data_IF_121541039140
#
_entry.id   IF_121541039140
#
_cell.length_a   1.000
_cell.length_b   1.000
_cell.length_c   1.000
_cell.angle_alpha   90.00
_cell.angle_beta   90.00
_cell.angle_gamma   90.00
#
_symmetry.space_group_name_H-M   'P 1'
#
loop_
_entity.id
_entity.type
_entity.pdbx_description
1 polymer ?
#
# COMPACT_ATOMS: atom_id res chain seq x y z
N UNK A 1 -17.32 31.60 15.98
CA UNK A 1 -16.04 31.20 16.01
C UNK A 1 -16.21 29.98 16.24
N UNK A 2 -16.46 28.90 14.91
CA UNK A 2 -16.43 27.44 14.92
C UNK A 2 -15.38 26.84 13.84
N UNK A 3 -14.52 26.48 14.30
CA UNK A 3 -14.57 25.16 14.27
C UNK A 3 -13.34 25.05 12.53
N UNK A 4 -12.01 24.24 13.14
CA UNK A 4 -11.38 24.46 11.81
C UNK A 4 -11.51 22.81 11.30
N UNK A 5 -11.27 23.38 9.76
CA UNK A 5 -11.60 22.35 8.88
C UNK A 5 -10.06 22.11 8.01
N UNK A 6 -9.19 21.50 9.36
CA UNK A 6 -8.15 20.93 8.03
C UNK A 6 -7.98 19.08 8.21
N UNK A 7 -7.72 18.68 7.47
CA UNK A 7 -7.79 17.29 6.93
C UNK A 7 -8.94 16.87 6.16
N UNK A 8 -8.50 17.16 4.41
CA UNK A 8 -9.25 16.27 3.32
C UNK A 8 -8.94 14.72 3.55
N UNK A 9 -9.28 14.22 4.59
CA UNK A 9 -8.93 13.38 5.13
C UNK A 9 -10.26 12.13 4.18
N UNK A 10 -9.82 11.08 2.98
CA UNK A 10 -9.45 10.09 3.01
C UNK A 10 -11.52 10.00 2.85
N UNK A 11 -11.83 10.52 1.41
CA UNK A 11 -13.46 10.33 1.32
C UNK A 11 -13.58 8.81 0.23
N UNK A 12 -13.58 7.94 1.49
CA UNK A 12 -14.48 6.54 0.67
C UNK A 12 -15.63 6.90 0.31
N UNK A 13 -15.64 7.31 -0.91
CA UNK A 13 -16.72 7.08 -1.91
C UNK A 13 -17.21 5.72 -1.81
N UNK A 14 -18.32 5.30 -1.68
CA UNK A 14 -18.72 4.08 -0.96
C UNK A 14 -19.53 3.62 -2.84
N UNK A 15 -19.15 2.64 -2.95
CA UNK A 15 -18.93 1.98 -4.19
C UNK A 15 -19.70 0.71 -3.32
N UNK A 16 -20.92 0.80 -3.02
CA UNK A 16 -21.75 -0.47 -3.22
C UNK A 16 -21.64 -1.31 -4.41
N UNK A 17 -20.78 -2.05 -4.91
CA UNK A 17 -20.72 -2.75 -5.98
C UNK A 17 -19.29 -2.39 -6.89
N UNK A 18 -18.34 -2.27 -6.47
CA UNK A 18 -17.07 -2.08 -7.06
C UNK A 18 -16.77 -3.50 -7.34
N UNK A 19 -16.58 -3.17 -8.75
CA UNK A 19 -15.79 -4.56 -9.69
C UNK A 19 -14.95 -4.98 -8.87
N UNK A 20 -14.48 -6.33 -8.15
CA UNK A 20 -13.27 -6.58 -7.44
C UNK A 20 -11.99 -5.79 -8.10
N UNK A 21 -11.83 -5.90 -9.20
CA UNK A 21 -10.35 -5.32 -10.11
C UNK A 21 -10.50 -4.10 -9.96
N UNK A 22 -11.34 -3.26 -9.83
CA UNK A 22 -11.60 -1.83 -9.38
C UNK A 22 -10.99 -1.32 -8.29
N UNK A 23 -11.93 -2.76 -6.66
CA UNK A 23 -11.01 -2.55 -5.66
C UNK A 23 -9.02 -2.72 -5.58
N UNK A 24 -8.87 -3.63 -6.43
CA UNK A 24 -7.50 -3.95 -6.23
C UNK A 24 -6.66 -2.96 -7.07
N UNK A 25 -7.40 -2.14 -8.16
CA UNK A 25 -6.34 -0.77 -8.78
C UNK A 25 -6.55 -0.23 -7.15
N UNK A 26 -7.48 0.38 -6.61
CA UNK A 26 -7.46 1.38 -5.63
C UNK A 26 -6.23 0.69 -4.77
N UNK A 27 -6.14 -0.38 -4.38
CA UNK A 27 -5.38 -0.68 -3.22
C UNK A 27 -3.75 -0.83 -3.65
N UNK A 28 -3.71 -1.22 -4.95
CA UNK A 28 -1.94 -0.70 -5.86
C UNK A 28 -1.85 0.46 -5.90
N UNK A 29 -2.73 1.32 -6.22
CA UNK A 29 -2.05 2.81 -6.11
C UNK A 29 -2.06 3.44 -4.74
N UNK A 30 -3.25 2.65 -3.85
CA UNK A 30 -2.71 3.51 -2.11
C UNK A 30 -1.15 2.74 -1.86
N UNK A 31 -0.93 2.07 -2.19
CA UNK A 31 0.00 0.88 -1.64
C UNK A 31 1.45 1.55 -2.32
N UNK A 32 1.73 1.94 -3.94
CA UNK A 32 2.67 2.89 -4.48
C UNK A 32 2.77 3.43 -3.93
N UNK A 33 1.72 4.42 -3.51
CA UNK A 33 2.02 6.09 -3.09
C UNK A 33 2.68 6.26 -1.37
N UNK A 34 2.42 4.75 -0.91
CA UNK A 34 2.49 4.98 0.61
C UNK A 34 4.11 4.59 0.50
N UNK A 35 4.47 3.65 -0.56
CA UNK A 35 5.63 2.96 -0.71
C UNK A 35 6.86 4.46 -1.34
N UNK A 36 6.10 5.17 -2.08
CA UNK A 36 7.12 6.43 -2.52
C UNK A 36 7.18 7.24 -1.62
N UNK A 37 6.03 7.41 -0.54
CA UNK A 37 6.77 8.57 0.32
C UNK A 37 7.62 7.74 1.74
N UNK A 38 7.72 6.78 1.66
CA UNK A 38 8.52 6.24 2.72
C UNK A 38 10.32 6.36 2.42
N UNK A 39 10.55 6.52 1.04
CA UNK A 39 11.69 6.30 1.06
C UNK A 39 12.82 7.19 1.38
N UNK A 40 12.30 8.18 2.32
CA UNK A 40 13.20 9.38 3.43
C UNK A 40 13.41 8.74 4.32
N UNK A 41 12.34 7.96 4.89
CA UNK A 41 12.52 6.53 6.16
C UNK A 41 13.06 5.87 6.26
N UNK A 42 13.85 5.05 4.78
CA UNK A 42 14.24 3.66 4.59
C UNK A 42 15.55 3.19 4.25
N UNK A 43 16.08 2.46 4.61
CA UNK A 43 17.80 2.55 4.54
C UNK A 43 17.83 2.23 3.10
N UNK A 44 19.39 2.60 2.67
CA UNK A 44 19.38 1.92 1.12
C UNK A 44 19.11 1.10 0.22
N UNK A 45 19.28 0.04 1.16
CA UNK A 45 18.80 -1.63 0.99
C UNK A 45 17.59 -1.61 1.03
N UNK A 46 16.87 -0.90 1.86
CA UNK A 46 15.61 -1.05 1.96
C UNK A 46 14.69 -0.21 0.78
N UNK A 47 15.75 0.62 0.71
CA UNK A 47 15.29 1.38 -0.70
C UNK A 47 14.93 0.81 -1.87
N UNK A 48 16.05 0.38 -2.09
CA UNK A 48 16.75 -0.59 -2.99
C UNK A 48 15.38 -1.55 -3.36
N UNK A 49 15.22 -2.23 -1.91
CA UNK A 49 13.84 -3.52 -2.74
C UNK A 49 12.90 -2.98 -2.77
N UNK A 50 12.45 -1.73 -2.22
CA UNK A 50 10.79 -0.97 -2.95
C UNK A 50 11.13 -0.38 -4.11
N UNK A 51 12.08 -0.50 -4.81
CA UNK A 51 12.34 -0.03 -5.63
C UNK A 51 11.89 -0.64 -6.88
N UNK A 52 12.42 -1.62 -6.38
CA UNK A 52 12.61 -3.17 -7.19
C UNK A 52 11.01 -3.81 -7.35
N UNK A 53 10.33 -3.66 -6.28
CA UNK A 53 9.03 -3.88 -5.70
C UNK A 53 7.99 -2.99 -6.86
N UNK A 54 8.43 -1.88 -7.08
CA UNK A 54 7.58 -1.34 -7.58
C UNK A 54 7.17 -1.22 -8.77
N UNK A 55 7.92 -2.06 -9.84
CA UNK A 55 7.20 -2.33 -11.23
C UNK A 55 6.17 -3.57 -11.24
N UNK A 56 6.40 -4.32 -9.87
CA UNK A 56 6.02 -5.36 -9.39
C UNK A 56 4.65 -5.31 -9.45
N UNK A 57 4.56 -4.18 -8.70
CA UNK A 57 3.17 -3.98 -8.09
C UNK A 57 1.75 -3.29 -9.13
N UNK A 58 1.57 -4.61 -9.89
CA UNK A 58 0.59 -4.31 -10.71
C UNK A 58 -1.06 -5.10 -9.71
N UNK A 59 -2.02 -4.28 -10.59
CA UNK A 59 -3.30 -4.85 -10.34
C UNK A 59 -3.47 -5.68 -10.73
N UNK A 60 -2.95 -6.83 -10.87
CA UNK A 60 -3.48 -7.96 -11.18
C UNK A 60 -3.15 -9.29 -10.25
N UNK A 61 -4.66 -9.62 -10.05
CA UNK A 61 -4.83 -10.78 -8.72
C UNK A 61 -3.88 -11.94 -8.68
N UNK A 62 -3.37 -12.56 -9.83
CA UNK A 62 -2.91 -13.40 -10.35
C UNK A 62 -1.34 -13.46 -10.00
N UNK A 63 -1.40 -12.24 -10.99
CA UNK A 63 0.67 -11.89 -10.75
C UNK A 63 1.01 -11.28 -9.07
N UNK A 64 0.04 -10.91 -8.41
CA UNK A 64 0.41 -10.53 -6.95
C UNK A 64 0.05 -11.42 -5.82
N UNK A 65 -0.57 -12.66 -6.24
CA UNK A 65 -0.85 -13.46 -5.66
C UNK A 65 0.61 -14.97 -5.82
N UNK A 66 1.42 -14.82 -6.93
CA UNK A 66 2.29 -15.24 -6.92
C UNK A 66 3.30 -14.84 -6.49
N UNK A 67 3.41 -13.40 -6.66
CA UNK A 67 4.29 -12.25 -5.85
C UNK A 67 4.09 -12.42 -3.64
N UNK A 68 3.94 -13.38 -3.47
CA UNK A 68 3.00 -12.65 -2.01
C UNK A 68 4.53 -13.55 -1.15
N UNK A 69 5.45 -13.86 -1.05
CA UNK A 69 7.35 -13.36 -0.61
C UNK A 69 7.56 -11.79 -0.77
N UNK A 70 7.32 -11.19 -1.81
CA UNK A 70 7.78 -9.68 -2.29
C UNK A 70 6.64 -8.86 -1.06
N UNK A 71 5.34 -8.70 -1.31
CA UNK A 71 4.21 -8.05 -0.45
C UNK A 71 4.88 -8.47 1.21
N UNK A 72 4.82 -10.25 1.67
CA UNK A 72 5.60 -10.35 3.25
C UNK A 72 6.73 -9.54 3.14
N UNK A 73 7.88 -9.18 2.11
CA UNK A 73 9.08 -7.80 2.32
C UNK A 73 8.44 -6.74 2.35
N UNK A 74 7.68 -6.77 1.94
CA UNK A 74 6.91 -5.07 2.07
C UNK A 74 6.64 -5.12 3.66
N UNK A 75 6.12 -5.96 4.12
CA UNK A 75 4.91 -5.76 5.45
C UNK A 75 6.18 -5.50 6.62
N UNK A 76 7.39 -6.21 6.12
CA UNK A 76 8.86 -6.51 7.18
C UNK A 76 9.33 -5.05 7.04
N UNK A 77 9.23 -4.36 5.86
CA UNK A 77 10.35 -3.25 6.13
C UNK A 77 8.93 -2.28 6.23
N UNK A 78 7.83 -2.26 6.56
CA UNK A 78 6.85 -1.31 7.22
C UNK A 78 6.89 -1.33 8.94
N UNK A 79 7.26 -2.58 9.26
CA UNK A 79 6.80 -3.09 10.35
C UNK A 79 8.28 -2.32 10.96
N UNK A 80 9.84 -2.78 10.26
CA UNK A 80 11.04 -1.78 10.64
C UNK A 80 11.04 -0.46 10.50
N UNK A 81 10.19 0.23 9.92
CA UNK A 81 10.33 1.94 9.93
C UNK A 81 8.93 2.02 11.84
N UNK A 82 8.50 1.20 12.32
CA UNK A 82 8.00 1.37 13.06
C UNK A 82 6.36 2.52 12.88
N UNK A 83 6.00 3.39 13.62
CA UNK A 83 4.56 4.08 13.07
C UNK A 83 4.41 4.94 11.78
N UNK A 84 5.69 5.23 11.38
CA UNK A 84 5.79 5.77 10.05
C UNK A 84 4.98 4.57 9.09
N UNK A 85 5.70 3.26 9.33
CA UNK A 85 5.18 2.48 8.30
C UNK A 85 4.08 1.99 8.75
N UNK A 86 2.83 2.21 9.64
CA UNK A 86 1.91 1.65 9.50
C UNK A 86 0.63 2.05 8.65
N UNK A 87 0.89 3.18 7.94
CA UNK A 87 -0.42 2.72 6.83
C UNK A 87 0.37 2.13 5.87
N UNK A 88 1.69 1.58 5.48
CA UNK A 88 2.47 0.78 4.42
C UNK A 88 1.34 -0.34 4.97
N UNK A 89 2.05 -1.38 5.97
CA UNK A 89 1.47 -2.41 6.90
C UNK A 89 0.32 -2.33 6.50
N UNK A 90 -0.89 -1.58 6.65
CA UNK A 90 -2.47 -1.60 6.76
C UNK A 90 -2.57 -2.06 5.14
N UNK A 91 -1.91 -1.63 4.05
CA UNK A 91 -2.15 -1.66 2.59
C UNK A 91 -1.81 -2.82 2.13
N UNK A 92 -0.61 -2.99 2.84
CA UNK A 92 -0.22 -4.64 2.42
C UNK A 92 -0.87 -5.92 3.43
N UNK A 93 -1.62 -5.60 4.27
CA UNK A 93 -2.63 -6.29 4.70
C UNK A 93 -4.11 -6.46 3.93
N UNK A 94 -4.36 -4.96 3.45
CA UNK A 94 -5.97 -4.80 2.51
C UNK A 94 -5.57 -5.83 1.18
N UNK A 95 -4.38 -5.58 0.61
CA UNK A 95 -4.35 -5.89 -0.51
C UNK A 95 -3.97 -7.66 -0.18
N UNK A 96 -3.19 -8.13 0.51
CA UNK A 96 -3.35 -9.56 0.66
C UNK A 96 -4.51 -10.17 0.51
N UNK A 97 -5.19 -9.71 1.51
CA UNK A 97 -6.91 -10.81 1.83
C UNK A 97 -7.40 -10.35 0.25
N UNK A 98 -7.44 -8.91 -0.33
CA UNK A 98 -8.01 -9.21 -2.15
C UNK A 98 -7.33 -10.02 -2.85
N UNK A 99 -6.22 -10.74 -2.60
CA UNK A 99 -5.31 -11.40 -3.78
C UNK A 99 -5.58 -13.03 -2.85
N UNK A 100 -5.52 -13.34 -1.89
CA UNK A 100 -6.33 -14.34 -1.31
C UNK A 100 -7.00 -15.84 -2.22
#
# INVERSE_FOLDING_TARGET
MHGGQGNIGFNFGTAYGAAPDAELRVAVEELTRHLRGLHEHLTEDQARTVEEALPELVPDRGALRERGLMLASLAQIAAAVGTVGRPLAEAVGRLIELVR
#
